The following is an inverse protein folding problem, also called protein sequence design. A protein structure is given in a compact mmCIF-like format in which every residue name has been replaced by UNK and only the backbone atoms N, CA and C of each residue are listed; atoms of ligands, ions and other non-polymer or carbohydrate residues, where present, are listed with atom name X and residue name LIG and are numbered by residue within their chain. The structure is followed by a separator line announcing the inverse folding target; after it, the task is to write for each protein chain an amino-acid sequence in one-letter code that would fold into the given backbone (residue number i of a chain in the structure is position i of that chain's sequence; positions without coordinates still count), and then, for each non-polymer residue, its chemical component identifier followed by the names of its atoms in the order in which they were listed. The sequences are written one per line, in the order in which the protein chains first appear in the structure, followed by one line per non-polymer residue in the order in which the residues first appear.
data_IF_792249984679
#
_entry.id   IF_792249984679
#
_cell.length_a   1.000
_cell.length_b   1.000
_cell.length_c   1.000
_cell.angle_alpha   90.00
_cell.angle_beta   90.00
_cell.angle_gamma   90.00
#
_symmetry.space_group_name_H-M   'P 1'
#
loop_
_entity.id
_entity.type
_entity.pdbx_description
1 polymer ?
#
# COMPACT_ATOMS: atom_id res chain seq x y z
N UNK A 1 -35.10 11.14 28.32
CA UNK A 1 -34.61 9.74 29.02
C UNK A 1 -33.55 10.52 27.99
N UNK A 2 -31.72 10.35 28.44
CA UNK A 2 -30.53 10.32 27.75
C UNK A 2 -30.37 9.22 27.94
N UNK A 3 -30.58 8.52 27.06
CA UNK A 3 -29.13 7.47 26.52
C UNK A 3 -27.53 7.69 26.41
N UNK A 4 -27.03 7.80 27.49
CA UNK A 4 -25.68 7.69 27.23
C UNK A 4 -24.81 6.77 26.57
N UNK A 5 -24.80 7.03 25.66
CA UNK A 5 -23.95 5.78 24.67
C UNK A 5 -22.46 6.26 25.23
N UNK A 6 -22.04 5.30 26.15
CA UNK A 6 -21.03 5.37 26.59
C UNK A 6 -20.32 4.22 25.53
N UNK A 7 -19.08 4.52 24.44
CA UNK A 7 -18.35 4.30 23.69
C UNK A 7 -18.31 4.09 22.32
N UNK A 8 -19.14 4.70 21.25
CA UNK A 8 -19.05 4.56 19.74
C UNK A 8 -18.83 5.86 19.34
N UNK A 9 -17.22 5.44 18.49
CA UNK A 9 -16.96 6.74 18.28
C UNK A 9 -18.04 7.43 16.76
N UNK A 10 -17.95 8.69 17.45
CA UNK A 10 -19.34 9.21 16.53
C UNK A 10 -18.85 10.19 15.20
N UNK A 11 -17.23 9.67 15.07
CA UNK A 11 -16.68 9.39 13.54
C UNK A 11 -15.88 7.82 12.93
N UNK A 12 -16.54 7.63 11.59
CA UNK A 12 -15.43 6.91 11.39
C UNK A 12 -14.89 7.26 9.81
N UNK A 13 -13.79 6.48 9.02
CA UNK A 13 -13.24 6.83 8.13
C UNK A 13 -13.54 5.54 7.35
N UNK A 14 -13.82 5.91 5.89
CA UNK A 14 -14.49 4.81 4.69
C UNK A 14 -13.77 5.17 3.46
N UNK A 15 -13.44 3.84 2.73
CA UNK A 15 -13.20 3.90 1.55
C UNK A 15 -11.72 4.03 1.44
N UNK A 16 -10.58 4.08 2.62
CA UNK A 16 -9.52 4.15 2.64
C UNK A 16 -8.47 3.27 2.73
N UNK A 17 -7.28 3.26 1.76
CA UNK A 17 -6.50 2.20 2.17
C UNK A 17 -6.17 1.16 3.70
N UNK A 18 -6.39 2.17 4.38
CA UNK A 18 -6.28 1.11 6.24
C UNK A 18 -7.02 2.10 7.13
N UNK A 19 -7.02 1.69 7.94
CA UNK A 19 -8.46 1.82 9.40
C UNK A 19 -8.17 3.43 9.57
N UNK A 20 -6.49 3.81 8.99
CA UNK A 20 -6.20 5.29 9.62
C UNK A 20 -6.28 6.35 8.69
N UNK A 21 -6.97 5.59 7.37
CA UNK A 21 -7.26 6.84 6.47
C UNK A 21 -8.53 6.72 5.82
N UNK A 22 -9.05 7.87 4.99
CA UNK A 22 -10.37 7.16 4.14
C UNK A 22 -11.74 9.10 4.04
N UNK A 23 -12.22 8.63 3.59
CA UNK A 23 -13.35 9.78 3.89
C UNK A 23 -14.02 10.01 5.00
N UNK A 24 -14.20 10.98 5.75
CA UNK A 24 -15.02 11.16 6.98
C UNK A 24 -16.41 11.01 6.75
N UNK A 25 -16.55 10.74 7.59
CA UNK A 25 -18.16 10.49 8.08
C UNK A 25 -18.46 10.78 9.15
N UNK A 26 -19.45 11.02 9.85
CA UNK A 26 -19.68 11.19 11.45
C UNK A 26 -21.73 11.04 11.63
N UNK A 27 -21.63 10.66 12.51
CA UNK A 27 -23.01 10.19 12.77
C UNK A 27 -23.50 11.22 13.47
N UNK A 28 -24.72 11.00 13.12
CA UNK A 28 -25.56 12.72 13.68
C UNK A 28 -27.45 12.02 13.35
N UNK A 29 -28.12 12.36 14.05
CA UNK A 29 -29.79 12.09 13.93
C UNK A 29 -30.18 10.39 13.00
N UNK A 30 -29.03 9.57 14.03
CA UNK A 30 -29.41 8.20 13.66
C UNK A 30 -28.57 7.62 12.55
N UNK A 31 -28.15 8.79 11.58
CA UNK A 31 -28.06 8.59 10.19
C UNK A 31 -26.21 9.17 9.72
N UNK A 32 -25.02 8.06 9.34
CA UNK A 32 -23.93 8.47 9.03
C UNK A 32 -23.98 9.60 7.97
N UNK A 33 -22.95 10.46 7.95
CA UNK A 33 -22.90 11.10 6.71
C UNK A 33 -21.67 12.11 6.83
N UNK A 34 -21.55 12.60 5.86
CA UNK A 34 -20.06 13.03 5.04
C UNK A 34 -19.64 14.56 5.85
N UNK A 35 -18.42 15.16 5.43
CA UNK A 35 -17.85 16.03 5.71
C UNK A 35 -17.59 17.14 4.88
N UNK A 36 -18.31 18.33 4.06
CA UNK A 36 -17.42 19.32 3.28
C UNK A 36 -16.14 19.63 3.23
N UNK A 37 -15.40 19.84 2.38
CA UNK A 37 -13.65 20.12 2.10
C UNK A 37 -13.48 21.45 2.04
N UNK A 38 -15.05 22.35 2.42
CA UNK A 38 -15.06 24.24 2.42
C UNK A 38 -14.74 24.71 4.14
N UNK A 39 -12.78 24.27 3.76
CA UNK A 39 -12.41 25.38 4.96
C UNK A 39 -11.71 23.95 5.65
N UNK A 40 -11.74 22.88 5.02
CA UNK A 40 -11.37 21.75 5.70
C UNK A 40 -9.40 21.76 5.77
N UNK A 41 -9.06 21.90 6.99
CA UNK A 41 -7.61 21.92 6.89
C UNK A 41 -6.85 20.96 7.92
N UNK A 42 -6.01 20.87 8.19
CA UNK A 42 -4.92 19.98 8.51
C UNK A 42 -5.34 20.33 10.00
N UNK A 43 -5.61 20.87 10.66
CA UNK A 43 -5.97 21.24 12.34
C UNK A 43 -7.34 20.57 12.42
N UNK A 44 -8.31 20.45 11.35
CA UNK A 44 -8.94 19.43 11.59
C UNK A 44 -9.34 17.62 11.46
N UNK A 45 -8.17 17.85 10.30
CA UNK A 45 -7.85 16.43 10.18
C UNK A 45 -6.87 15.96 11.56
N UNK A 46 -6.31 16.35 12.23
CA UNK A 46 -5.42 16.42 13.56
C UNK A 46 -6.45 16.26 14.72
N UNK A 47 -7.53 16.71 14.62
CA UNK A 47 -8.66 16.42 15.69
C UNK A 47 -9.23 15.03 15.05
N UNK A 48 -9.79 14.40 13.87
CA UNK A 48 -10.25 13.47 13.22
C UNK A 48 -8.87 12.64 14.00
N UNK A 49 -7.74 12.14 13.15
CA UNK A 49 -6.26 11.22 13.49
C UNK A 49 -7.02 11.03 15.31
N UNK A 50 -6.85 12.17 15.92
CA UNK A 50 -6.51 12.48 17.58
C UNK A 50 -7.88 11.12 18.13
N UNK A 51 -8.40 11.99 17.76
CA UNK A 51 -10.14 11.60 18.06
C UNK A 51 -10.39 9.97 17.82
N UNK A 52 -9.67 9.09 16.45
CA UNK A 52 -9.85 7.86 16.08
C UNK A 52 -8.65 7.23 17.05
N UNK A 53 -7.43 7.72 17.58
CA UNK A 53 -6.01 7.44 17.82
C UNK A 53 -5.79 6.76 16.90
N UNK A 54 -5.59 7.42 15.73
CA UNK A 54 -4.46 7.36 14.39
C UNK A 54 -3.22 8.04 14.63
N UNK A 55 -2.92 8.31 15.69
CA UNK A 55 -1.75 9.62 15.55
C UNK A 55 -1.91 10.37 15.07
N UNK A 56 -0.86 11.45 14.62
CA UNK A 56 -0.53 12.81 14.29
C UNK A 56 -1.47 12.73 12.12
N UNK A 57 -2.01 14.25 12.28
CA UNK A 57 -2.60 14.07 10.58
C UNK A 57 -1.22 14.57 9.78
N UNK A 58 -1.29 13.69 8.73
CA UNK A 58 -0.38 13.53 7.54
C UNK A 58 -0.85 14.53 6.56
N UNK A 59 -2.20 13.92 6.27
CA UNK A 59 -2.66 15.16 5.08
C UNK A 59 -4.74 15.61 5.34
N UNK A 60 -5.09 16.90 4.94
CA UNK A 60 -6.31 16.52 5.08
C UNK A 60 -6.82 16.99 3.41
N UNK A 61 -7.65 15.62 2.94
CA UNK A 61 -7.52 15.39 1.66
C UNK A 61 -9.00 16.31 1.33
N UNK A 62 -9.15 16.85 0.01
CA UNK A 62 -10.30 17.21 -0.47
C UNK A 62 -10.92 16.50 -1.84
N UNK A 63 -11.85 17.25 -2.74
CA UNK A 63 -12.28 16.52 -3.41
C UNK A 63 -12.73 14.91 -3.66
N UNK A 64 -13.21 14.91 -2.77
CA UNK A 64 -13.73 13.42 -2.59
C UNK A 64 -12.74 12.59 -2.35
N UNK A 65 -11.06 12.69 -2.54
CA UNK A 65 -9.63 11.65 -2.84
C UNK A 65 -10.40 10.39 -2.05
N UNK A 66 -11.31 10.01 -1.26
CA UNK A 66 -11.42 8.69 -1.17
C UNK A 66 -12.75 7.97 -1.31
N UNK A 67 -13.33 8.91 -2.54
CA UNK A 67 -14.44 8.57 -3.23
C UNK A 67 -15.94 9.26 -2.65
N UNK A 68 -16.58 9.24 -3.51
CA UNK A 68 -17.68 10.21 -2.81
C UNK A 68 -18.81 9.41 -2.18
N UNK A 69 -19.20 9.83 -1.07
CA UNK A 69 -20.72 9.53 -0.11
C UNK A 69 -21.52 9.28 -0.94
N UNK A 70 -22.71 9.13 -0.42
CA UNK A 70 -24.32 8.89 -0.94
C UNK A 70 -25.44 9.50 0.08
N UNK A 71 -24.51 9.88 1.30
CA UNK A 71 -25.44 10.15 2.54
C UNK A 71 -26.08 11.74 2.60
N UNK A 72 -26.38 12.14 4.07
CA UNK A 72 -26.37 13.61 4.09
C UNK A 72 -25.12 13.89 4.61
N UNK A 73 -24.97 15.32 3.93
CA UNK A 73 -23.40 15.82 3.79
C UNK A 73 -23.98 16.67 5.28
N UNK A 74 -23.51 16.74 6.85
CA UNK A 74 -23.53 17.12 8.12
C UNK A 74 -23.02 18.36 8.65
N UNK A 75 -21.52 18.17 7.85
CA UNK A 75 -20.69 19.28 8.30
C UNK A 75 -19.90 20.27 7.53
N UNK A 76 -19.90 21.63 7.34
CA UNK A 76 -19.38 22.00 6.70
C UNK A 76 -19.07 23.42 7.09
N UNK A 77 -17.46 24.00 6.62
CA UNK A 77 -16.71 24.62 7.13
C UNK A 77 -16.74 24.37 8.42
N UNK A 78 -15.94 23.28 8.82
CA UNK A 78 -15.41 23.28 10.05
C UNK A 78 -13.98 24.15 9.94
N UNK A 79 -13.47 24.14 11.20
CA UNK A 79 -12.87 24.96 11.51
C UNK A 79 -12.11 24.77 13.32
N UNK A 80 -11.52 23.74 13.37
CA UNK A 80 -10.82 23.26 14.70
C UNK A 80 -9.61 24.19 14.96
N UNK A 81 -9.60 24.16 16.03
CA UNK A 81 -8.10 25.18 16.51
C UNK A 81 -6.96 23.82 16.75
N UNK A 82 -7.13 22.52 16.15
CA UNK A 82 -6.29 21.35 16.69
C UNK A 82 -6.51 21.20 17.60
N UNK A 83 -6.50 21.15 18.90
CA UNK A 83 -6.81 20.87 20.25
C UNK A 83 -8.13 20.64 20.68
N UNK A 84 -9.58 20.51 20.21
CA UNK A 84 -10.40 19.81 20.44
C UNK A 84 -10.48 18.71 20.44
N UNK A 85 -11.51 17.83 21.47
CA UNK A 85 -11.44 16.30 22.14
C UNK A 85 -12.35 15.46 20.21
N UNK A 86 -13.30 15.78 19.97
CA UNK A 86 -14.12 15.58 19.33
C UNK A 86 -14.03 16.54 18.13
N UNK A 87 -14.34 16.01 16.29
CA UNK A 87 -14.72 16.67 15.61
C UNK A 87 -15.88 18.28 15.64
N UNK A 88 -16.70 17.24 16.72
CA UNK A 88 -18.22 17.71 17.19
C UNK A 88 -17.96 19.05 18.00
N UNK A 89 -16.88 19.14 18.36
CA UNK A 89 -16.36 20.23 19.19
C UNK A 89 -16.08 21.53 18.32
N UNK A 90 -15.95 21.27 16.98
CA UNK A 90 -15.06 22.43 16.55
C UNK A 90 -16.08 23.03 16.10
N UNK A 91 -15.58 24.40 15.41
CA UNK A 91 -16.47 25.57 15.13
C UNK A 91 -17.11 25.03 13.33
N UNK A 92 -18.72 24.64 13.26
CA UNK A 92 -19.18 24.56 11.78
C UNK A 92 -20.20 25.30 11.77
N UNK A 93 -20.62 25.15 10.29
CA UNK A 93 -22.32 25.97 9.79
C UNK A 93 -22.87 24.50 11.00
N UNK A 94 -24.49 25.06 11.40
CA UNK A 94 -25.47 24.28 11.94
C UNK A 94 -25.51 22.78 10.88
N UNK A 95 -25.95 21.72 11.42
CA UNK A 95 -25.85 20.14 11.25
C UNK A 95 -26.44 20.72 9.93
N UNK A 96 -26.35 19.86 8.87
CA UNK A 96 -26.80 19.42 7.68
C UNK A 96 -27.13 20.82 6.73
N UNK A 97 -27.03 22.14 7.15
CA UNK A 97 -26.91 23.05 6.44
C UNK A 97 -25.29 23.50 5.85
N UNK A 98 -24.95 22.96 4.25
CA UNK A 98 -24.13 23.52 3.57
C UNK A 98 -24.53 23.56 1.72
N UNK A 99 -23.38 24.44 0.99
CA UNK A 99 -23.86 24.28 0.04
C UNK A 99 -22.66 23.17 -0.98
N UNK A 100 -22.70 22.38 -0.86
CA UNK A 100 -21.89 21.29 -1.30
C UNK A 100 -22.21 20.35 -1.75
N UNK A 101 -21.50 19.62 -2.48
CA UNK A 101 -22.15 17.82 -3.22
C UNK A 101 -20.91 16.89 -2.68
N UNK A 102 -21.49 15.72 -3.01
CA UNK A 102 -20.22 14.90 -2.78
C UNK A 102 -19.03 14.90 -3.67
N UNK A 103 -18.79 15.29 -4.40
CA UNK A 103 -17.29 15.96 -5.06
C UNK A 103 -16.70 16.48 -3.72
N UNK A 104 -17.22 17.14 -3.03
CA UNK A 104 -16.58 17.85 -2.36
C UNK A 104 -16.17 17.19 -0.53
N UNK A 105 -16.22 15.77 -0.80
CA UNK A 105 -16.74 15.03 0.27
C UNK A 105 -14.80 15.46 0.85
N UNK A 106 -15.28 15.46 2.24
CA UNK A 106 -13.52 16.07 2.94
C UNK A 106 -12.88 14.53 3.14
N UNK A 107 -11.64 14.38 3.54
CA UNK A 107 -11.24 12.95 4.12
C UNK A 107 -9.55 13.37 4.97
N UNK A 108 -9.11 12.26 5.64
CA UNK A 108 -8.01 12.85 6.27
C UNK A 108 -7.05 11.61 5.78
N UNK A 109 -5.65 11.59 6.18
CA UNK A 109 -4.50 10.57 6.39
C UNK A 109 -4.00 11.17 7.43
N UNK A 110 -3.99 9.95 8.20
CA UNK A 110 -2.86 10.09 9.50
C UNK A 110 -2.10 9.61 9.51
N UNK A 111 -0.81 9.41 10.56
CA UNK A 111 0.47 8.73 10.32
C UNK A 111 0.26 7.36 11.06
N UNK A 112 -1.06 6.55 10.74
CA UNK A 112 -1.14 5.46 11.53
C UNK A 112 -0.92 4.67 13.03
N UNK A 113 -1.75 4.01 13.23
CA UNK A 113 -1.12 3.19 14.33
C UNK A 113 -1.04 1.66 13.89
N UNK A 114 -0.38 1.08 13.14
CA UNK A 114 -0.21 0.33 12.87
C UNK A 114 1.01 -0.36 13.84
N UNK A 115 0.09 -0.92 14.74
CA UNK A 115 0.90 -1.16 16.30
C UNK A 115 2.18 -2.60 15.93
N UNK A 116 3.55 -2.07 16.01
CA UNK A 116 4.70 -2.69 16.27
C UNK A 116 4.56 -3.61 17.61
N UNK A 117 4.85 -5.31 17.40
CA UNK A 117 5.52 -5.45 18.55
C UNK A 117 6.79 -6.72 18.29
N UNK A 118 7.77 -6.34 19.21
CA UNK A 118 8.17 -7.52 19.03
C UNK A 118 8.62 -8.90 19.86
N UNK A 119 9.05 -9.82 19.20
CA UNK A 119 8.14 -11.21 19.64
C UNK A 119 9.39 -12.54 19.89
N UNK A 120 9.68 -12.77 20.66
CA UNK A 120 10.76 -14.23 20.74
C UNK A 120 12.03 -13.55 20.83
N UNK A 121 12.21 -12.34 21.27
CA UNK A 121 13.51 -11.57 21.80
C UNK A 121 14.21 -11.99 23.22
N UNK A 122 15.45 -11.57 23.52
CA UNK A 122 15.84 -11.73 24.84
C UNK A 122 15.13 -10.53 25.75
N UNK A 123 14.54 -9.26 25.21
CA UNK A 123 14.08 -8.27 25.87
C UNK A 123 12.80 -7.43 25.16
N UNK A 124 12.00 -6.27 25.74
CA UNK A 124 10.92 -5.95 24.74
C UNK A 124 11.58 -4.97 23.79
N UNK A 125 12.64 -4.50 23.60
CA UNK A 125 13.65 -3.82 22.23
C UNK A 125 14.61 -4.96 21.53
N UNK A 126 14.01 -6.58 21.65
CA UNK A 126 14.24 -7.27 20.70
C UNK A 126 13.61 -8.12 19.96
N UNK A 127 13.78 -8.74 18.86
CA UNK A 127 12.54 -9.47 18.99
C UNK A 127 12.37 -10.05 16.80
N UNK A 128 11.58 -10.52 16.66
CA UNK A 128 10.58 -10.36 15.53
C UNK A 128 10.15 -9.40 15.34
N UNK A 129 9.49 -8.17 14.42
CA UNK A 129 8.54 -7.85 13.69
C UNK A 129 6.93 -8.20 13.16
N UNK A 130 6.32 -8.06 14.30
CA UNK A 130 4.89 -8.01 13.72
C UNK A 130 3.96 -6.76 13.75
N UNK A 131 3.19 -6.74 12.93
CA UNK A 131 2.49 -5.45 12.61
C UNK A 131 1.12 -6.35 13.28
N UNK A 132 0.29 -5.40 13.89
CA UNK A 132 -1.73 -5.41 13.91
C UNK A 132 -2.36 -4.80 12.22
N UNK A 133 -2.67 -5.60 11.56
CA UNK A 133 -3.56 -4.83 10.50
C UNK A 133 -4.78 -6.12 10.80
N UNK A 134 -5.98 -4.84 10.46
CA UNK A 134 -7.51 -5.62 10.63
C UNK A 134 -7.86 -6.43 11.91
N UNK A 135 -7.04 -6.20 13.30
CA UNK A 135 -7.20 -7.05 14.39
C UNK A 135 -6.50 -8.21 13.98
N UNK A 136 -5.39 -8.67 13.47
CA UNK A 136 -4.74 -9.62 13.59
C UNK A 136 -3.34 -9.14 13.31
N UNK A 137 -2.17 -10.24 14.32
CA UNK A 137 -0.66 -10.04 14.06
C UNK A 137 -0.55 -10.95 13.00
N UNK A 138 0.59 -10.88 12.19
CA UNK A 138 1.48 -11.08 11.16
C UNK A 138 2.93 -10.06 11.27
N UNK A 139 3.29 -11.26 10.01
CA UNK A 139 5.17 -10.74 10.30
C UNK A 139 5.04 -9.71 9.35
N UNK A 140 6.62 -8.80 9.07
CA UNK A 140 6.96 -8.55 8.02
C UNK A 140 8.10 -9.16 7.28
N UNK A 141 8.12 -9.21 5.90
CA UNK A 141 9.55 -9.94 5.24
C UNK A 141 10.23 -9.00 5.10
N UNK A 142 11.51 -9.92 5.25
CA UNK A 142 13.06 -9.80 5.27
C UNK A 142 13.88 -8.99 3.61
N UNK A 143 13.09 -8.71 2.60
CA UNK A 143 13.63 -8.66 1.42
C UNK A 143 13.90 -7.56 1.05
N UNK A 144 13.84 -6.36 1.74
CA UNK A 144 14.17 -5.31 1.88
C UNK A 144 14.36 -4.80 3.26
N UNK A 145 14.59 -5.89 4.20
CA UNK A 145 14.77 -5.10 5.35
C UNK A 145 16.32 -4.96 5.89
N UNK A 146 16.35 -3.36 5.99
CA UNK A 146 17.79 -2.73 6.60
C UNK A 146 17.60 -2.15 7.84
N UNK A 147 18.66 -1.61 8.30
CA UNK A 147 19.03 -0.90 9.31
C UNK A 147 18.16 0.77 9.82
N UNK A 148 17.72 1.40 8.75
CA UNK A 148 17.10 2.05 8.59
C UNK A 148 15.70 1.84 8.72
N UNK A 149 14.97 0.88 8.73
CA UNK A 149 13.39 -0.10 8.70
C UNK A 149 13.52 -0.22 9.96
N UNK A 150 14.61 -1.35 10.71
CA UNK A 150 14.37 -1.46 12.07
C UNK A 150 14.85 -0.06 13.28
N UNK A 151 15.48 0.69 12.49
CA UNK A 151 15.64 2.06 13.62
C UNK A 151 14.10 2.75 13.42
N UNK A 152 14.04 2.60 12.83
CA UNK A 152 11.74 3.55 12.61
C UNK A 152 11.18 2.46 13.51
N UNK A 153 11.33 1.09 13.63
CA UNK A 153 10.74 0.20 14.54
C UNK A 153 11.15 0.35 16.26
N UNK A 154 12.61 0.57 16.27
CA UNK A 154 12.92 0.72 17.66
C UNK A 154 13.05 2.24 18.19
N UNK A 155 12.27 3.51 16.74
CA UNK A 155 11.67 4.45 17.29
C UNK A 155 10.40 4.63 18.33
N UNK A 156 9.51 4.28 17.57
CA UNK A 156 8.35 3.62 17.32
C UNK A 156 7.65 2.82 18.77
N UNK A 157 8.54 2.16 19.01
CA UNK A 157 8.61 1.63 20.28
C UNK A 157 9.61 2.13 21.33
N UNK A 158 10.33 3.24 21.27
CA UNK A 158 10.72 4.27 22.36
C UNK A 158 11.86 3.24 22.82
N UNK A 159 12.44 2.29 22.05
CA UNK A 159 14.01 1.49 22.24
C UNK A 159 15.15 2.12 21.57
N UNK A 160 14.95 3.55 21.24
CA UNK A 160 16.27 4.27 20.52
C UNK A 160 16.47 4.03 19.01
N UNK A 161 17.56 4.13 18.86
CA UNK A 161 18.41 4.14 17.37
C UNK A 161 18.82 2.12 17.58
N UNK A 162 18.02 1.64 16.14
CA UNK A 162 18.48 0.08 16.05
C UNK A 162 20.37 -0.15 16.07
N UNK A 163 20.57 -1.38 16.38
CA UNK A 163 21.90 -1.76 16.61
C UNK A 163 22.09 -2.42 15.22
N UNK A 164 21.20 -3.26 14.82
CA UNK A 164 21.33 -4.59 13.70
C UNK A 164 19.51 -4.71 12.94
N UNK A 165 20.07 -5.16 12.05
CA UNK A 165 18.19 -5.18 11.59
C UNK A 165 18.73 -7.25 10.72
N UNK A 166 17.80 -8.22 12.28
CA UNK A 166 18.28 -9.20 11.72
C UNK A 166 17.39 -10.30 10.51
N UNK A 167 17.73 -10.44 9.50
CA UNK A 167 17.21 -11.24 8.85
C UNK A 167 17.08 -13.07 8.96
N UNK A 168 16.27 -13.73 7.95
CA UNK A 168 16.08 -14.89 7.76
C UNK A 168 15.59 -15.80 9.05
N UNK A 169 14.48 -14.80 9.85
CA UNK A 169 13.62 -15.39 10.84
C UNK A 169 14.37 -15.76 12.17
N UNK A 170 15.17 -14.73 12.24
CA UNK A 170 16.17 -14.78 13.31
C UNK A 170 15.90 -15.44 14.47
N UNK A 171 15.03 -14.88 15.19
CA UNK A 171 14.27 -14.94 16.30
C UNK A 171 13.23 -15.86 16.21
N UNK A 172 12.90 -16.80 15.11
CA UNK A 172 12.12 -18.05 14.73
C UNK A 172 11.21 -17.34 13.66
N UNK A 173 10.67 -18.34 13.25
CA UNK A 173 10.02 -17.95 12.46
C UNK A 173 8.08 -17.56 12.58
N UNK A 174 7.43 -16.59 11.80
CA UNK A 174 5.85 -16.18 12.70
C UNK A 174 5.23 -17.53 11.90
N UNK A 175 4.33 -16.96 12.86
CA UNK A 175 3.09 -18.30 12.35
C UNK A 175 1.40 -16.81 11.80
N UNK A 176 1.01 -17.12 10.93
CA UNK A 176 0.24 -16.37 9.97
C UNK A 176 0.43 -15.82 9.34
N UNK A 177 -0.24 -14.65 8.76
CA UNK A 177 0.00 -13.98 7.47
C UNK A 177 1.09 -12.88 7.26
N UNK A 178 1.82 -12.75 6.44
CA UNK A 178 2.47 -11.78 6.32
C UNK A 178 2.22 -10.47 5.38
N UNK A 179 1.96 -9.35 6.70
CA UNK A 179 1.55 -8.41 6.44
C UNK A 179 1.50 -7.09 5.81
N UNK A 180 3.74 -7.13 5.60
CA UNK A 180 3.84 -6.24 4.99
C UNK A 180 5.67 -7.01 4.57
N UNK A 181 5.72 -6.28 3.01
CA UNK A 181 6.51 -7.24 2.71
C UNK A 181 6.91 -5.47 1.49
N UNK A 182 9.00 -6.17 1.40
CA UNK A 182 9.77 -4.89 0.79
C UNK A 182 9.64 -3.41 1.44
N UNK A 183 9.98 -3.77 2.80
CA UNK A 183 9.88 -2.40 4.02
C UNK A 183 10.66 -1.46 3.56
N UNK A 184 10.88 -0.78 2.63
CA UNK A 184 12.09 0.90 2.58
C UNK A 184 11.84 1.42 3.24
N UNK A 185 12.78 2.19 4.26
CA UNK A 185 12.48 3.05 4.69
C UNK A 185 13.54 4.11 4.64
N UNK A 186 13.21 5.52 4.71
CA UNK A 186 14.71 6.23 4.99
C UNK A 186 15.36 6.67 6.08
N UNK A 187 14.29 6.26 7.07
CA UNK A 187 14.77 6.08 8.24
C UNK A 187 14.40 7.04 9.22
N UNK A 188 13.71 7.54 8.84
CA UNK A 188 13.31 9.26 9.45
C UNK A 188 11.92 9.33 9.60
N UNK A 189 11.09 8.34 9.29
CA UNK A 189 9.35 8.05 9.27
C UNK A 189 9.22 7.90 11.36
N UNK A 190 8.04 8.47 11.29
CA UNK A 190 7.77 8.23 13.00
C UNK A 190 6.92 7.03 12.91
N UNK A 191 6.53 5.84 12.28
CA UNK A 191 6.34 4.62 12.08
C UNK A 191 6.62 3.88 10.92
N UNK A 192 6.17 2.25 11.07
CA UNK A 192 6.61 1.37 10.47
C UNK A 192 5.76 1.67 9.00
N UNK A 193 4.91 2.16 9.21
CA UNK A 193 3.59 2.08 8.35
C UNK A 193 3.53 3.75 7.08
N UNK A 194 4.72 4.46 7.64
CA UNK A 194 4.86 5.60 6.78
C UNK A 194 6.76 5.46 5.92
N UNK A 195 7.00 3.96 6.02
CA UNK A 195 7.98 3.72 5.12
C UNK A 195 7.52 3.32 3.79
N UNK A 196 8.37 3.57 3.26
CA UNK A 196 7.53 3.07 1.57
C UNK A 196 7.75 1.55 1.57
N UNK A 197 6.59 0.97 2.01
CA UNK A 197 6.33 0.10 1.93
C UNK A 197 5.71 0.14 0.21
N UNK A 198 5.65 -1.52 0.26
CA UNK A 198 5.28 -1.58 -1.04
C UNK A 198 3.34 -2.14 -1.36
N UNK A 199 2.87 -0.90 -0.52
CA UNK A 199 1.57 -1.13 -0.35
C UNK A 199 0.55 -0.48 -1.55
N UNK A 200 -0.14 -1.82 -2.21
CA UNK A 200 -0.98 -1.17 -2.87
C UNK A 200 -2.24 0.29 -2.51
N UNK A 201 -1.25 1.22 -2.96
CA UNK A 201 -2.39 2.45 -2.87
C UNK A 201 -1.72 3.39 -1.89
N UNK A 202 -0.97 4.33 -2.38
CA UNK A 202 -1.89 5.96 -2.48
C UNK A 202 -1.29 7.18 -2.84
N UNK A 203 -1.92 8.07 -3.77
CA UNK A 203 -1.37 8.75 -4.65
C UNK A 203 -0.63 9.97 -4.30
N UNK A 204 0.40 10.53 -4.82
CA UNK A 204 0.32 11.79 -5.63
C UNK A 204 2.01 12.08 -6.38
N UNK A 205 2.51 11.02 -6.84
CA UNK A 205 3.74 11.37 -7.57
C UNK A 205 3.21 10.65 -8.95
N UNK A 206 2.11 12.22 -10.52
CA UNK A 206 2.16 11.24 -11.46
C UNK A 206 1.43 10.11 -11.38
N UNK A 207 0.75 9.63 -10.89
CA UNK A 207 -0.03 8.01 -11.00
C UNK A 207 0.93 7.09 -11.86
N UNK A 208 1.00 6.18 -10.72
CA UNK A 208 2.63 5.50 -11.41
C UNK A 208 1.23 4.27 -11.44
N UNK A 209 1.18 3.71 -13.05
CA UNK A 209 0.53 2.22 -13.61
C UNK A 209 1.06 1.63 -12.94
N UNK A 210 0.47 0.59 -12.23
CA UNK A 210 0.70 -0.80 -11.46
C UNK A 210 0.77 -1.75 -12.62
N UNK A 211 2.19 -2.71 -12.48
CA UNK A 211 2.13 -3.44 -13.63
C UNK A 211 2.59 -4.75 -12.76
N UNK A 212 2.08 -5.96 -13.71
CA UNK A 212 2.53 -7.22 -12.92
C UNK A 212 2.92 -7.86 -13.81
N UNK A 213 3.50 -9.08 -13.35
CA UNK A 213 3.88 -9.83 -14.07
C UNK A 213 3.38 -11.46 -13.97
N UNK A 214 2.45 -12.23 -15.29
CA UNK A 214 1.91 -12.88 -15.31
C UNK A 214 2.09 -13.94 -16.35
N UNK A 215 2.60 -15.92 -15.92
CA UNK A 215 2.35 -16.85 -16.82
C UNK A 215 3.91 -16.68 -17.63
N UNK A 216 4.62 -15.81 -16.26
CA UNK A 216 6.21 -16.56 -16.48
C UNK A 216 6.71 -17.08 -15.81
N UNK A 217 8.15 -17.69 -16.36
CA UNK A 217 8.72 -18.72 -14.88
C UNK A 217 9.43 -18.19 -13.86
N UNK A 218 9.10 -17.19 -13.61
CA UNK A 218 9.38 -16.86 -12.16
C UNK A 218 8.81 -14.53 -12.44
N UNK A 219 8.57 -14.53 -10.51
CA UNK A 219 8.42 -12.82 -10.59
C UNK A 219 9.01 -12.02 -11.47
N UNK A 220 10.00 -12.19 -12.38
CA UNK A 220 10.71 -11.08 -13.31
C UNK A 220 11.07 -11.44 -15.18
N UNK A 221 9.80 -12.59 -15.04
CA UNK A 221 9.40 -12.41 -16.54
C UNK A 221 8.35 -13.20 -16.43
N UNK A 222 7.61 -12.40 -17.80
CA UNK A 222 5.69 -12.95 -18.15
C UNK A 222 4.98 -11.46 -19.18
N UNK A 223 4.03 -12.13 -19.19
CA UNK A 223 3.19 -10.96 -19.66
C UNK A 223 2.82 -9.52 -18.86
N UNK A 224 3.13 -8.56 -19.47
CA UNK A 224 2.79 -7.71 -18.78
C UNK A 224 1.60 -7.04 -18.91
N UNK A 225 0.80 -7.14 -17.46
CA UNK A 225 -0.49 -6.61 -17.42
C UNK A 225 -0.65 -5.37 -16.02
N UNK A 226 -1.36 -4.11 -16.79
CA UNK A 226 -1.89 -2.87 -15.81
C UNK A 226 -2.64 -2.83 -15.72
N UNK A 227 -2.58 -2.05 -14.07
CA UNK A 227 -4.19 -1.73 -13.32
C UNK A 227 -4.69 -0.30 -13.78
N UNK A 228 -6.02 -0.30 -14.04
CA UNK A 228 -6.56 0.71 -14.93
C UNK A 228 -8.49 0.70 -14.53
N UNK A 229 -8.56 1.33 -13.92
CA UNK A 229 -10.24 1.06 -13.30
C UNK A 229 -10.64 0.17 -12.64
N UNK A 230 -10.23 -0.16 -11.99
CA UNK A 230 -10.02 -0.81 -10.78
C UNK A 230 -10.30 -2.55 -11.90
N UNK A 231 -9.66 -2.82 -12.45
CA UNK A 231 -9.38 -3.83 -13.50
C UNK A 231 -8.02 -3.88 -14.31
N UNK A 232 -7.17 -5.28 -14.28
CA UNK A 232 -6.27 -5.39 -14.80
C UNK A 232 -6.71 -5.79 -16.54
N UNK A 233 -5.57 -5.64 -16.80
CA UNK A 233 -5.33 -5.70 -18.40
C UNK A 233 -4.11 -5.76 -19.07
N UNK A 234 -3.83 -5.93 -20.56
CA UNK A 234 -2.57 -6.42 -20.97
C UNK A 234 -2.11 -5.34 -21.99
N UNK A 235 -0.72 -5.02 -22.19
CA UNK A 235 -0.24 -4.67 -22.95
C UNK A 235 -0.03 -5.04 -24.20
N UNK A 236 -0.46 -4.07 -25.34
CA UNK A 236 0.13 -4.67 -26.87
C UNK A 236 1.26 -4.42 -26.89
N UNK A 237 1.40 -5.56 -27.65
CA UNK A 237 3.51 -5.55 -28.22
C UNK A 237 3.92 -4.30 -29.77
N UNK A 238 2.79 -3.88 -30.24
CA UNK A 238 2.58 -2.93 -31.16
C UNK A 238 3.73 -1.64 -30.93
N UNK A 239 4.55 -1.43 -31.36
CA UNK A 239 5.99 -0.82 -30.53
C UNK A 239 6.73 -1.19 -29.73
N UNK A 240 6.34 -2.02 -28.74
CA UNK A 240 6.80 -2.83 -27.55
C UNK A 240 8.55 -3.14 -28.33
N UNK A 241 9.26 -2.32 -27.03
CA UNK A 241 11.02 -2.50 -27.38
C UNK A 241 11.60 -2.67 -26.13
N UNK A 242 13.06 -2.89 -26.46
CA UNK A 242 13.77 -3.07 -24.57
C UNK A 242 13.96 -2.22 -24.09
N UNK A 243 13.67 -0.72 -24.43
CA UNK A 243 13.64 0.24 -23.41
C UNK A 243 12.15 -0.12 -22.80
N UNK A 244 11.56 0.18 -23.01
CA UNK A 244 9.64 -0.26 -22.76
C UNK A 244 9.90 -1.29 -21.68
N UNK A 245 10.42 -2.50 -21.68
CA UNK A 245 10.82 -3.61 -20.91
C UNK A 245 11.58 -2.89 -19.85
N UNK A 246 12.85 -1.96 -19.97
CA UNK A 246 13.36 -1.72 -19.11
C UNK A 246 13.06 -1.19 -18.15
N UNK A 247 11.93 0.06 -18.66
CA UNK A 247 11.78 0.42 -17.33
C UNK A 247 10.34 -0.21 -16.60
N UNK A 248 9.45 -1.53 -17.22
CA UNK A 248 8.63 -2.93 -16.52
C UNK A 248 10.12 -2.91 -15.61
N UNK A 249 11.28 -3.57 -15.82
CA UNK A 249 11.76 -4.13 -15.37
C UNK A 249 12.58 -3.72 -13.98
N UNK A 250 12.76 -2.08 -14.53
CA UNK A 250 13.17 -1.14 -13.48
C UNK A 250 12.25 -0.70 -12.29
N UNK A 251 11.14 -0.54 -12.49
CA UNK A 251 10.01 -0.49 -11.63
C UNK A 251 9.50 -1.64 -10.69
N UNK A 252 9.44 -2.90 -11.59
CA UNK A 252 9.62 -3.97 -10.50
C UNK A 252 10.65 -4.76 -9.73
N UNK A 253 11.79 -3.63 -9.86
CA UNK A 253 12.80 -3.96 -9.22
C UNK A 253 13.35 -5.30 -9.78
N UNK A 254 13.19 -6.00 -10.97
CA UNK A 254 13.80 -7.11 -11.47
C UNK A 254 15.33 -6.95 -12.41
N UNK A 255 15.52 -5.83 -12.22
CA UNK A 255 16.69 -5.26 -12.86
C UNK A 255 16.77 -5.02 -14.00
N UNK A 256 17.73 -5.38 -15.10
CA UNK A 256 17.67 -4.86 -16.13
C UNK A 256 16.94 -5.75 -17.35
N UNK A 257 16.26 -4.65 -18.41
CA UNK A 257 15.73 -5.77 -19.22
C UNK A 257 16.78 -7.03 -20.01
N UNK A 258 16.48 -8.05 -20.65
CA UNK A 258 16.89 -9.36 -21.07
C UNK A 258 15.77 -9.11 -22.44
N UNK A 259 14.85 -8.87 -22.63
CA UNK A 259 14.28 -9.45 -23.78
C UNK A 259 13.18 -8.77 -23.51
N UNK A 260 12.18 -8.17 -24.76
CA UNK A 260 11.00 -7.54 -24.52
C UNK A 260 10.38 -8.62 -25.33
N UNK A 261 9.68 -10.05 -25.12
CA UNK A 261 8.94 -10.76 -25.94
C UNK A 261 7.45 -10.33 -26.26
N UNK A 262 6.90 -10.19 -27.87
CA UNK A 262 5.24 -10.05 -28.03
C UNK A 262 5.39 -11.02 -28.66
N UNK A 263 3.74 -11.35 -28.98
CA UNK A 263 3.08 -11.91 -29.69
C UNK A 263 2.38 -13.21 -28.39
N UNK A 264 2.24 -12.82 -27.37
CA UNK A 264 1.44 -13.54 -26.39
C UNK A 264 2.72 -14.68 -25.98
N UNK A 265 4.03 -14.79 -26.14
CA UNK A 265 4.86 -15.25 -26.16
C UNK A 265 4.46 -15.94 -24.03
N UNK A 266 3.84 -15.40 -23.65
CA UNK A 266 3.54 -15.92 -22.07
C UNK A 266 1.98 -16.62 -22.06
N UNK A 267 1.51 -16.50 -23.53
CA UNK A 267 0.37 -17.03 -23.56
C UNK A 267 -1.08 -15.46 -23.56
N UNK A 268 -1.95 -15.99 -24.23
CA UNK A 268 -2.99 -14.46 -24.20
C UNK A 268 -3.23 -14.33 -22.52
N UNK A 269 -3.90 -13.36 -22.73
CA UNK A 269 -4.96 -12.38 -21.39
C UNK A 269 -6.32 -12.52 -21.92
N UNK A 270 -7.48 -12.53 -20.89
CA UNK A 270 -8.46 -12.48 -21.28
C UNK A 270 -9.17 -11.15 -20.54
N UNK A 271 -8.29 -10.30 -20.28
CA UNK A 271 -9.37 -9.25 -19.76
C UNK A 271 -9.19 -7.73 -21.00
N UNK A 272 -9.39 -6.88 -20.42
CA UNK A 272 -9.14 -5.74 -21.58
C UNK A 272 -7.70 -5.35 -22.05
N UNK A 273 -7.37 -5.10 -23.23
CA UNK A 273 -6.01 -4.59 -23.29
C UNK A 273 -6.36 -3.10 -23.21
N UNK A 274 -5.22 -2.90 -22.15
CA UNK A 274 -5.67 -1.57 -22.05
C UNK A 274 -4.30 -0.20 -22.61
N UNK A 275 -3.30 -1.01 -22.76
CA UNK A 275 -2.41 -0.20 -23.94
C UNK A 275 -1.82 -0.30 -24.93
N UNK A 276 -1.27 0.51 -25.77
CA UNK A 276 -1.05 0.18 -27.09
C UNK A 276 -0.09 1.39 -27.70
N UNK A 277 1.06 1.08 -28.49
CA UNK A 277 2.07 2.00 -28.77
C UNK A 277 2.87 2.29 -27.86
N UNK A 278 2.77 1.70 -26.67
CA UNK A 278 3.93 2.48 -25.59
C UNK A 278 5.34 2.60 -25.60
N UNK A 279 5.96 4.01 -25.55
CA UNK A 279 7.15 4.59 -26.22
C UNK A 279 7.58 5.06 -24.92
N UNK A 280 8.95 4.03 -24.86
CA UNK A 280 9.50 4.97 -23.59
C UNK A 280 11.01 4.98 -23.78
N UNK A 281 11.57 6.29 -23.29
CA UNK A 281 13.05 6.53 -23.47
C UNK A 281 14.05 5.42 -23.11
N UNK A 282 13.75 4.75 -21.91
CA UNK A 282 14.01 3.25 -21.37
C UNK A 282 14.94 4.47 -20.13
N UNK A 283 14.75 5.41 -19.88
CA UNK A 283 14.91 6.33 -18.46
C UNK A 283 14.13 6.96 -17.10
N UNK A 284 12.65 6.63 -17.64
CA UNK A 284 11.69 6.87 -17.09
C UNK A 284 11.86 6.23 -15.76
N UNK A 285 11.08 6.61 -14.67
CA UNK A 285 10.88 6.74 -13.74
C UNK A 285 10.41 5.54 -13.42
N UNK A 286 9.28 5.57 -13.84
CA UNK A 286 8.23 4.90 -14.14
C UNK A 286 7.21 4.56 -15.22
N UNK A 287 6.67 3.29 -15.95
CA UNK A 287 5.70 3.28 -16.72
C UNK A 287 4.77 4.12 -17.19
N UNK A 288 4.20 5.20 -16.52
CA UNK A 288 3.29 6.29 -16.44
C UNK A 288 3.92 7.06 -17.10
N UNK A 289 5.64 7.37 -17.27
CA UNK A 289 6.10 8.51 -17.51
C UNK A 289 6.64 8.05 -19.34
N UNK A 290 6.46 6.63 -19.38
CA UNK A 290 6.28 6.95 -20.91
C UNK A 290 5.32 7.10 -21.61
N UNK A 291 5.37 7.10 -22.73
CA UNK A 291 4.43 7.97 -23.78
C UNK A 291 3.47 6.91 -24.12
N UNK A 292 2.14 7.25 -24.03
CA UNK A 292 0.61 6.21 -23.96
C UNK A 292 0.32 7.05 -24.80
N UNK A 293 -0.79 5.77 -25.65
CA UNK A 293 -2.09 6.01 -26.83
C UNK A 293 -3.23 6.24 -25.65
N UNK A 294 -3.41 6.11 -24.42
CA UNK A 294 -4.20 6.30 -24.04
C UNK A 294 -5.02 5.08 -23.79
N UNK A 295 -6.00 5.01 -22.77
CA UNK A 295 -6.51 3.70 -22.15
C UNK A 295 -7.59 3.41 -22.95
N UNK A 296 -7.36 1.72 -23.28
CA UNK A 296 -8.77 0.82 -23.97
C UNK A 296 -8.37 1.79 -25.79
N UNK A 297 -7.30 2.47 -25.81
CA UNK A 297 -7.16 2.55 -27.15
C UNK A 297 -6.36 1.57 -28.22
N UNK A 298 -6.46 0.58 -28.26
CA UNK A 298 -6.03 -0.36 -29.32
C UNK A 298 -6.41 -0.64 -30.66
N UNK A 299 -5.70 -1.38 -31.26
CA UNK A 299 -6.56 -2.08 -32.64
C UNK A 299 -5.93 -3.38 -32.34
N UNK A 300 -5.29 -4.11 -31.37
CA UNK A 300 -4.78 -5.24 -31.16
C UNK A 300 -5.76 -6.23 -30.71
N UNK A 301 -4.75 -7.32 -30.82
CA UNK A 301 -6.11 -8.53 -29.82
C UNK A 301 -4.86 -9.35 -28.99
N UNK A 302 -4.94 -10.69 -28.35
CA UNK A 302 -4.43 -11.05 -27.11
C UNK A 302 -3.27 -11.89 -27.79
N UNK A 303 -3.52 -12.45 -29.32
CA UNK A 303 -2.08 -12.83 -29.77
C UNK A 303 -0.85 -12.22 -29.67
N UNK A 304 -1.03 -10.17 -29.47
CA UNK A 304 -0.39 -9.29 -29.15
C UNK A 304 0.15 -9.04 -27.75
N UNK A 305 -0.36 -9.79 -27.13
CA UNK A 305 0.06 -9.32 -25.77
C UNK A 305 1.60 -9.53 -25.46
N UNK A 306 2.42 -8.43 -24.87
CA UNK A 306 3.19 -7.93 -25.00
C UNK A 306 4.39 -8.65 -23.42
N UNK A 307 5.27 -8.99 -23.30
CA UNK A 307 6.03 -9.46 -22.05
C UNK A 307 7.13 -8.92 -22.12
N UNK A 308 7.74 -9.42 -21.10
CA UNK A 308 9.02 -9.08 -20.33
C UNK A 308 9.86 -10.30 -19.61
N UNK A 309 11.23 -10.14 -19.84
CA UNK A 309 12.11 -11.02 -19.44
C UNK A 309 13.22 -10.09 -18.93
N UNK A 310 13.45 -10.25 -17.29
CA UNK A 310 14.52 -8.94 -16.64
C UNK A 310 15.64 -10.25 -16.08
N UNK A 311 16.82 -9.55 -16.11
CA UNK A 311 17.85 -10.30 -15.57
C UNK A 311 17.52 -11.11 -14.56
N UNK A 312 16.36 -10.80 -13.46
CA UNK A 312 16.36 -11.35 -12.49
C UNK A 312 17.75 -10.16 -11.29
N UNK A 313 17.39 -10.51 -9.98
CA UNK A 313 18.32 -9.94 -9.16
C UNK A 313 19.76 -11.18 -9.20
N UNK A 314 20.41 -10.44 -9.08
CA UNK A 314 22.11 -11.33 -9.04
C UNK A 314 22.56 -12.05 -7.77
N UNK A 315 21.48 -12.10 -6.84
CA UNK A 315 21.29 -12.87 -5.99
C UNK A 315 19.88 -13.83 -5.94
N UNK A 316 19.93 -15.11 -6.52
CA UNK A 316 19.51 -15.99 -6.77
C UNK A 316 18.84 -16.55 -4.88
N UNK A 317 17.98 -16.24 -3.88
CA UNK A 317 17.36 -16.21 -3.07
C UNK A 317 16.12 -16.53 -3.10
N UNK A 318 15.46 -17.71 -3.48
CA UNK A 318 14.27 -17.88 -3.30
C UNK A 318 13.23 -16.94 -2.28
N UNK A 319 12.35 -16.62 -2.41
CA UNK A 319 11.49 -15.80 -2.02
C UNK A 319 10.43 -16.64 -0.93
N UNK A 320 10.08 -15.76 0.44
CA UNK A 320 9.44 -16.56 0.98
C UNK A 320 8.05 -16.65 0.66
N UNK A 321 7.63 -16.31 -0.88
CA UNK A 321 6.22 -16.53 -1.31
C UNK A 321 5.78 -17.76 -2.09
N UNK A 322 7.33 -18.42 -2.03
CA UNK A 322 7.63 -19.55 -2.79
C UNK A 322 7.09 -20.91 -1.94
N UNK A 323 7.22 -20.89 -0.20
CA UNK A 323 6.59 -22.09 0.47
C UNK A 323 5.17 -22.31 0.45
N UNK A 324 4.84 -23.26 -0.24
CA UNK A 324 3.25 -23.77 -0.12
C UNK A 324 2.71 -23.92 1.01
N UNK A 325 1.85 -23.12 1.70
CA UNK A 325 0.93 -23.70 2.76
C UNK A 325 0.70 -24.68 2.82
N UNK A 326 1.04 -25.60 3.77
CA UNK A 326 0.99 -26.75 3.92
C UNK A 326 2.35 -27.96 3.33
N UNK A 327 3.36 -27.50 4.01
CA UNK A 327 4.05 -29.20 4.55
C UNK A 327 3.74 -29.26 5.86
N UNK A 328 3.26 -30.24 6.62
CA UNK A 328 3.54 -30.71 7.83
C UNK A 328 4.49 -31.43 7.76
N UNK A 329 5.54 -30.91 8.17
CA UNK A 329 7.07 -31.93 8.39
C UNK A 329 7.33 -31.97 9.86
N UNK A 330 7.25 -33.59 10.84
CA UNK A 330 7.54 -33.61 11.74
C UNK A 330 8.83 -33.50 12.16
N UNK A 331 9.05 -33.04 13.53
CA UNK A 331 10.18 -32.41 13.95
C UNK A 331 10.58 -33.31 14.87
N UNK A 332 11.83 -34.22 13.92
CA UNK A 332 12.39 -35.30 15.01
C UNK A 332 13.55 -34.45 15.51
N UNK A 333 14.13 -34.58 15.95
CA UNK A 333 15.01 -33.10 16.49
C UNK A 333 16.27 -34.30 16.98
N UNK A 334 17.24 -33.73 16.08
CA UNK A 334 18.98 -34.16 16.65
C UNK A 334 19.75 -33.06 15.15
N UNK A 335 20.00 -32.09 15.54
CA UNK A 335 21.80 -31.77 15.14
C UNK A 335 21.88 -31.67 14.09
N UNK A 336 22.22 -29.97 13.57
CA UNK A 336 23.82 -29.96 12.62
C UNK A 336 23.46 -29.87 11.10
N UNK A 337 23.12 -28.43 10.91
CA UNK A 337 24.27 -27.55 9.16
C UNK A 337 23.47 -28.62 7.98
N UNK A 338 23.82 -27.18 6.93
CA UNK A 338 23.84 -27.66 5.70
C UNK A 338 22.52 -28.66 4.99
N UNK A 339 21.65 -27.02 4.25
CA UNK A 339 20.53 -27.65 3.74
C UNK A 339 21.64 -27.84 2.14
N UNK A 340 22.25 -28.82 1.14
CA UNK A 340 22.49 -29.14 -0.08
C UNK A 340 21.47 -29.39 -1.01
N UNK A 341 21.56 -28.64 -1.97
CA UNK A 341 21.04 -29.00 -3.28
C UNK A 341 21.19 -30.29 -3.64
N UNK A 342 20.07 -31.11 -3.74
CA UNK A 342 19.86 -32.43 -4.29
C UNK A 342 19.40 -32.62 -5.74
N UNK A 343 20.17 -32.59 -6.20
CA UNK A 343 20.03 -32.78 -8.18
C UNK A 343 18.79 -32.51 -8.75
#
# INVERSE_FOLDING_TARGET
MSVKHLGESTIRLVDGPHRCSGRVEVFHNEQWGTVCDDGWDLNDAAVVCRQLGCGAAVSATAHASFGRGMDPIWLDRVACSGRESALTECRARPWGINSCNHEEDAGVVCSGDAQVRLVNGPNRCTGRVEVLHNGQWGTVCDDSWDLRAATVVCRELGCGRAESAPVRAHFGQGTGRIWMDDVNCVGTEDNLAQCHIFLLADSNTTESVQVRLVNGPNRCAGRVEVFHNAQWGTVCDDGWDLSDAKVVCQQLGCGTAVSAPGKAHFGQGADPIWLDDVECTGTEANFSHCILNGWGLHNCNHEEDAGVVCSGDPGGDKKCSEIPSIILLHWDGVSSDTCRSVR
#
